data_IF_904382961799
#
_entry.id   IF_904382961799
#
_cell.length_a   1.000
_cell.length_b   1.000
_cell.length_c   1.000
_cell.angle_alpha   90.00
_cell.angle_beta   90.00
_cell.angle_gamma   90.00
#
_symmetry.space_group_name_H-M   'P 1'
#
loop_
_entity.id
_entity.type
_entity.pdbx_description
1 polymer ?
#
# COMPACT_ATOMS: atom_id res chain seq x y z
N UNK A 1 -2.58 -6.35 10.41
CA UNK A 1 -1.67 -5.89 10.98
C UNK A 1 -1.06 -4.63 10.10
N UNK A 2 -0.89 -4.77 9.16
CA UNK A 2 -0.12 -4.11 7.92
C UNK A 2 -0.73 -2.56 7.81
N UNK A 3 -2.33 -2.45 7.63
CA UNK A 3 -3.19 -1.53 7.66
C UNK A 3 -3.23 -0.41 8.63
N UNK A 4 -3.32 -0.65 9.82
CA UNK A 4 -3.52 0.23 11.40
C UNK A 4 -1.63 0.85 10.42
N UNK A 5 -0.84 0.55 10.31
CA UNK A 5 0.95 1.23 9.65
C UNK A 5 0.63 1.99 8.90
N UNK A 6 0.07 1.22 7.61
CA UNK A 6 -0.74 2.47 6.50
C UNK A 6 -1.30 3.64 7.07
N UNK A 7 -2.49 3.36 7.49
CA UNK A 7 -3.02 4.40 8.29
C UNK A 7 -2.31 5.46 9.45
N UNK A 8 -1.23 5.12 9.95
CA UNK A 8 -0.09 5.66 10.80
C UNK A 8 0.66 6.47 9.78
N UNK A 9 1.10 6.01 9.17
CA UNK A 9 2.14 6.83 8.10
C UNK A 9 1.15 7.71 7.37
N UNK A 10 0.19 7.81 6.81
CA UNK A 10 -0.93 8.76 6.21
C UNK A 10 -1.38 9.97 7.24
N UNK A 11 -1.24 9.00 8.45
CA UNK A 11 -1.47 10.20 9.59
C UNK A 11 -0.34 11.32 9.69
N UNK A 12 0.96 10.98 9.83
CA UNK A 12 2.13 11.27 10.10
C UNK A 12 2.46 12.34 8.48
N UNK A 13 2.40 11.76 7.50
CA UNK A 13 2.37 12.29 6.13
C UNK A 13 1.50 13.97 5.79
N UNK A 14 0.42 13.80 6.64
CA UNK A 14 -0.24 14.88 6.32
C UNK A 14 0.16 15.70 7.64
N UNK A 15 0.70 15.72 8.35
CA UNK A 15 1.29 16.46 9.78
C UNK A 15 2.00 17.22 8.55
N UNK A 16 2.94 17.01 7.60
CA UNK A 16 4.78 17.32 7.40
C UNK A 16 4.01 18.21 5.96
N UNK A 17 2.57 17.53 5.27
CA UNK A 17 2.23 18.20 4.39
C UNK A 17 2.67 17.36 2.57
N UNK A 18 2.62 16.29 2.92
CA UNK A 18 3.38 15.12 2.07
C UNK A 18 1.57 14.25 1.52
N UNK A 19 1.72 14.48 0.10
CA UNK A 19 0.39 14.08 -0.54
C UNK A 19 0.28 12.35 0.24
N UNK A 20 -1.17 11.74 0.60
CA UNK A 20 -1.67 10.49 0.66
C UNK A 20 -0.93 9.64 -0.94
N UNK A 21 -1.25 10.01 -2.01
CA UNK A 21 -0.95 9.64 -3.11
C UNK A 21 0.50 9.46 -3.49
N UNK A 22 1.55 10.29 -2.84
CA UNK A 22 3.17 10.13 -2.86
C UNK A 22 3.46 8.87 -1.57
N UNK A 23 2.83 8.53 -0.53
CA UNK A 23 2.82 8.14 0.67
C UNK A 23 2.53 6.16 -0.31
N UNK A 24 1.19 6.11 -0.81
CA UNK A 24 0.73 5.46 -2.04
C UNK A 24 1.96 4.49 -2.63
N UNK A 25 2.63 5.44 -3.58
CA UNK A 25 3.49 5.24 -4.43
C UNK A 25 5.06 5.03 -3.75
N UNK A 26 5.16 5.38 -2.67
CA UNK A 26 6.38 4.68 -2.20
C UNK A 26 5.84 3.54 -1.17
N UNK A 27 5.05 3.22 -0.89
CA UNK A 27 4.23 1.63 -0.41
C UNK A 27 4.33 0.83 -1.66
N UNK A 28 4.13 0.82 -2.77
CA UNK A 28 4.07 0.38 -3.58
C UNK A 28 5.39 0.26 -3.92
N UNK A 29 6.52 0.87 -4.38
CA UNK A 29 7.71 0.71 -4.73
C UNK A 29 8.77 -0.13 -3.24
N UNK A 30 8.39 0.19 -2.51
CA UNK A 30 9.18 -0.60 -1.16
C UNK A 30 8.36 -2.14 -1.38
N UNK A 31 7.13 -2.13 -1.35
CA UNK A 31 6.73 -3.59 -1.70
C UNK A 31 7.45 -4.21 -3.09
N UNK A 32 7.82 -3.25 -3.86
CA UNK A 32 8.55 -4.18 -5.26
C UNK A 32 9.87 -3.93 -5.37
N UNK A 33 10.49 -3.20 -4.37
CA UNK A 33 12.05 -3.81 -3.63
C UNK A 33 12.30 -5.16 -2.83
N UNK A 34 10.95 -5.24 -1.66
CA UNK A 34 11.39 -6.34 -0.80
C UNK A 34 11.10 -7.89 -2.16
N UNK A 35 10.01 -7.44 -2.47
CA UNK A 35 9.28 -8.73 -3.74
C UNK A 35 10.52 -8.97 -4.54
N UNK A 36 11.10 -8.27 -5.47
CA UNK A 36 12.33 -8.39 -5.85
C UNK A 36 13.46 -8.66 -5.39
N UNK A 37 13.57 -9.34 -4.16
CA UNK A 37 14.55 -9.81 -3.69
C UNK A 37 14.39 -11.85 -3.74
N UNK A 38 13.07 -11.91 -3.63
CA UNK A 38 12.72 -13.35 -3.75
C UNK A 38 12.02 -13.94 -5.27
N UNK A 39 11.73 -13.30 -5.86
CA UNK A 39 10.52 -13.28 -6.77
C UNK A 39 11.17 -13.15 -7.74
N UNK A 40 10.42 -13.55 -9.43
CA UNK A 40 10.75 -13.33 -10.85
C UNK A 40 9.62 -11.98 -10.83
N UNK A 41 10.36 -11.35 -11.52
CA UNK A 41 9.12 -9.80 -12.01
C UNK A 41 8.03 -10.12 -12.87
N UNK A 42 7.93 -11.37 -13.47
CA UNK A 42 6.69 -11.26 -14.21
C UNK A 42 5.38 -12.13 -12.68
N UNK A 43 5.88 -12.34 -11.61
CA UNK A 43 5.32 -12.81 -10.84
C UNK A 43 4.66 -11.56 -9.97
N UNK A 44 5.35 -11.06 -9.89
CA UNK A 44 5.34 -9.10 -8.84
C UNK A 44 4.40 -8.56 -10.06
N UNK A 45 4.75 -8.38 -11.28
CA UNK A 45 3.49 -7.46 -12.71
C UNK A 45 2.34 -8.64 -12.00
N UNK A 46 1.96 -10.20 -12.18
CA UNK A 46 0.56 -10.75 -11.60
C UNK A 46 0.18 -10.38 -10.49
N UNK A 47 1.02 -10.13 -9.48
CA UNK A 47 -0.07 -9.86 -8.07
C UNK A 47 -0.08 -8.46 -8.20
N UNK A 48 0.24 -7.51 -8.99
CA UNK A 48 -0.23 -6.12 -8.82
C UNK A 48 -1.21 -5.90 -9.63
N UNK A 49 -1.33 -6.81 -10.88
CA UNK A 49 -2.39 -6.53 -11.49
C UNK A 49 -3.75 -7.11 -10.86
N UNK A 50 -3.25 -8.38 -10.33
CA UNK A 50 -4.60 -9.14 -9.58
C UNK A 50 -4.91 -7.79 -8.45
N UNK A 51 -4.34 -7.34 -7.80
CA UNK A 51 -4.64 -6.28 -6.71
C UNK A 51 -5.30 -5.11 -7.96
N UNK A 52 -5.19 -4.83 -8.55
CA UNK A 52 -5.91 -3.65 -9.61
C UNK A 52 -7.21 -4.47 -9.48
N UNK A 53 -7.50 -5.50 -10.22
CA UNK A 53 -8.85 -5.74 -10.45
C UNK A 53 -9.53 -6.52 -9.31
N UNK A 54 -9.06 -6.56 -8.42
CA UNK A 54 -9.63 -7.67 -7.08
C UNK A 54 -9.62 -6.47 -6.02
N UNK A 55 -8.88 -5.75 -5.70
CA UNK A 55 -9.15 -4.80 -4.38
C UNK A 55 -10.60 -4.24 -4.67
N UNK A 56 -11.42 -4.95 -3.36
CA UNK A 56 -12.32 -4.45 -3.09
C UNK A 56 -12.11 -2.89 -2.39
N UNK A 57 -12.70 -1.80 -2.50
CA UNK A 57 -13.34 -1.12 -1.42
C UNK A 57 -14.32 -1.63 -0.41
N UNK A 58 -13.08 -2.05 0.23
CA UNK A 58 -14.12 -2.42 2.32
C UNK A 58 -13.66 -1.31 2.71
N UNK A 59 -15.06 -0.91 2.93
CA UNK A 59 -15.13 0.10 3.77
C UNK A 59 -14.73 -0.47 4.97
N UNK A 60 -13.74 0.09 5.23
CA UNK A 60 -12.87 0.61 6.70
C UNK A 60 -13.29 1.20 7.87
N UNK A 61 -15.16 1.75 7.35
CA UNK A 61 -15.70 2.33 8.44
C UNK A 61 -16.00 1.43 9.74
N UNK A 62 -15.67 -0.04 9.71
CA UNK A 62 -15.92 -0.62 10.82
C UNK A 62 -14.49 -0.61 12.33
N UNK A 63 -13.44 0.37 11.94
CA UNK A 63 -12.63 1.06 12.93
C UNK A 63 -13.21 2.56 13.38
N UNK A 64 -14.82 2.80 13.45
CA UNK A 64 -14.94 4.01 14.46
C UNK A 64 -14.02 3.48 15.92
N UNK A 65 -12.94 4.37 16.68
CA UNK A 65 -13.04 4.08 17.69
C UNK A 65 -13.39 3.28 19.00
#
# INVERSE_FOLDING_TARGET
MVNRHVEAALAEAATTGIPAETVASNLITEAVRILKASRPLQDIRAELQFAIENLEDRDYEFMRP
#
